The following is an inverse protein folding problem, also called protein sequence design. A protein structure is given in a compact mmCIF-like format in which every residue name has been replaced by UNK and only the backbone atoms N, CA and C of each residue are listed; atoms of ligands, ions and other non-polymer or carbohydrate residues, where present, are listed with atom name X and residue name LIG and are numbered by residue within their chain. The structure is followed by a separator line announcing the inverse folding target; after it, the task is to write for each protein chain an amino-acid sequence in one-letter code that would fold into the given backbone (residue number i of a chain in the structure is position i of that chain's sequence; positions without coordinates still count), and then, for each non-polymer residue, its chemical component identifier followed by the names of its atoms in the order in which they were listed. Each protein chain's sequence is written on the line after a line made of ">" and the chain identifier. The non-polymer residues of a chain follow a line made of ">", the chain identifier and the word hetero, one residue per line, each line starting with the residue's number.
data_IF_589722974775
#
_entry.id   IF_589722974775
#
_cell.length_a   1.000
_cell.length_b   1.000
_cell.length_c   1.000
_cell.angle_alpha   90.00
_cell.angle_beta   90.00
_cell.angle_gamma   90.00
#
_symmetry.space_group_name_H-M   'P 1'
#
loop_
_entity.id
_entity.type
_entity.pdbx_description
1 polymer ?
#
# COMPACT_ATOMS: atom_id res chain seq x y z
N UNK A 1 1.23 -19.88 16.54
CA UNK A 1 1.60 -18.84 15.35
C UNK A 1 2.31 -17.40 15.66
N UNK A 2 3.78 -17.40 15.13
CA UNK A 2 4.59 -16.09 15.56
C UNK A 2 3.31 -15.04 15.23
N UNK A 3 3.70 -13.75 15.86
CA UNK A 3 2.70 -12.78 15.67
C UNK A 3 3.65 -11.93 14.36
N UNK A 4 3.35 -11.56 13.32
CA UNK A 4 4.16 -10.63 12.42
C UNK A 4 4.60 -9.99 13.18
N UNK A 5 6.29 -9.12 12.91
CA UNK A 5 7.16 -8.14 13.54
C UNK A 5 6.53 -7.02 13.20
N UNK A 6 6.57 -6.00 14.29
CA UNK A 6 6.19 -4.94 14.72
C UNK A 6 6.08 -3.67 13.09
N UNK A 7 5.63 -3.28 12.35
CA UNK A 7 5.73 -2.37 11.34
C UNK A 7 6.79 -1.40 12.32
N UNK A 8 7.95 -1.21 12.21
CA UNK A 8 9.21 -0.03 12.42
C UNK A 8 8.96 0.90 11.21
N UNK A 9 9.38 2.48 12.11
CA UNK A 9 9.79 4.01 11.16
C UNK A 9 10.92 3.26 10.61
N UNK A 10 11.16 4.59 9.53
CA UNK A 10 11.75 4.52 8.66
C UNK A 10 12.12 2.68 7.88
N UNK A 11 11.53 2.30 7.92
CA UNK A 11 11.71 0.74 7.08
C UNK A 11 10.50 0.73 5.52
N UNK A 12 11.23 -0.01 5.15
CA UNK A 12 10.55 -0.76 3.82
C UNK A 12 10.32 -1.78 4.18
N UNK A 13 8.90 -2.20 3.75
CA UNK A 13 7.88 -3.72 3.50
C UNK A 13 7.54 -3.56 2.23
N UNK A 14 7.48 -5.12 2.40
CA UNK A 14 6.40 -5.48 1.11
C UNK A 14 4.96 -6.03 1.62
N UNK A 15 3.79 -5.56 1.27
CA UNK A 15 2.72 -5.54 2.19
C UNK A 15 1.86 -5.84 1.61
N UNK A 16 1.26 -7.90 1.29
CA UNK A 16 0.61 -8.34 0.64
C UNK A 16 -0.74 -8.62 1.52
N UNK A 17 -2.31 -8.91 1.44
CA UNK A 17 -2.89 -9.66 1.71
C UNK A 17 -4.04 -9.95 0.16
N UNK A 18 -4.72 -11.42 1.07
CA UNK A 18 -5.83 -12.07 0.41
C UNK A 18 -7.35 -12.23 0.78
N UNK A 19 -7.99 -11.68 0.30
CA UNK A 19 -9.70 -12.44 0.76
C UNK A 19 -9.67 -13.75 1.42
N UNK A 20 -10.33 -14.11 2.44
CA UNK A 20 -10.63 -15.07 3.16
C UNK A 20 -11.17 -16.33 2.70
N UNK A 21 -11.01 -17.63 2.21
CA UNK A 21 -11.17 -18.56 0.97
C UNK A 21 -10.70 -17.85 -0.23
N UNK A 22 -9.96 -17.31 -0.50
CA UNK A 22 -9.29 -16.50 -1.88
C UNK A 22 -10.45 -15.99 -2.41
N UNK A 23 -11.20 -15.79 -1.59
CA UNK A 23 -12.95 -14.85 -2.45
C UNK A 23 -11.82 -13.15 -2.83
N UNK A 24 -12.85 -12.81 -3.98
CA UNK A 24 -12.72 -11.74 -4.54
C UNK A 24 -12.90 -10.42 -3.12
N UNK A 25 -11.64 -9.46 -3.57
CA UNK A 25 -11.85 -8.33 -2.40
C UNK A 25 -12.01 -7.33 -3.32
N UNK A 26 -11.82 -7.15 -4.72
CA UNK A 26 -12.21 -5.99 -6.06
C UNK A 26 -13.32 -7.45 -6.84
N UNK A 27 -14.58 -6.33 -6.74
CA UNK A 27 -15.34 -7.60 -7.67
C UNK A 27 -15.88 -6.26 -8.62
N UNK A 28 -16.20 -5.22 -8.75
CA UNK A 28 -16.12 -3.78 -9.44
C UNK A 28 -15.05 -2.84 -9.37
N UNK A 29 -15.03 -2.17 -10.68
CA UNK A 29 -13.66 -1.18 -11.15
C UNK A 29 -13.95 -0.51 -9.53
N UNK A 30 -14.73 0.27 -8.76
CA UNK A 30 -15.08 1.11 -8.21
C UNK A 30 -14.80 0.77 -6.59
N UNK A 31 -14.19 -0.95 -6.73
CA UNK A 31 -13.36 -1.08 -5.65
C UNK A 31 -12.28 -1.04 -5.48
N UNK A 32 -11.16 -1.00 -6.86
CA UNK A 32 -9.60 -0.53 -7.05
C UNK A 32 -9.81 0.87 -6.98
N UNK A 33 -10.76 1.88 -7.00
CA UNK A 33 -10.40 3.33 -6.88
C UNK A 33 -11.02 3.38 -5.51
N UNK A 34 -12.03 2.91 -4.82
CA UNK A 34 -11.93 3.10 -3.51
C UNK A 34 -10.88 2.77 -2.36
N UNK A 35 -9.62 1.51 -2.79
CA UNK A 35 -9.19 1.04 -2.34
C UNK A 35 -7.99 1.59 -2.13
N UNK A 36 -7.63 2.44 -3.18
CA UNK A 36 -6.52 3.76 -3.21
C UNK A 36 -7.03 4.67 -2.56
N UNK A 37 -8.32 5.18 -2.95
CA UNK A 37 -8.93 6.42 -1.89
C UNK A 37 -8.81 6.35 -0.23
N UNK A 38 -8.99 5.28 0.06
CA UNK A 38 -8.58 4.91 1.38
C UNK A 38 -7.09 4.76 1.89
N UNK A 39 -6.44 4.58 0.51
CA UNK A 39 -4.87 4.25 0.87
C UNK A 39 -4.50 5.43 1.18
N UNK A 40 -4.85 6.74 0.31
CA UNK A 40 -4.30 8.06 0.90
C UNK A 40 -5.02 8.62 1.73
N UNK A 41 -6.10 8.34 2.68
CA UNK A 41 -6.62 8.61 3.56
C UNK A 41 -6.16 7.88 4.93
N UNK A 42 -5.98 6.76 4.53
CA UNK A 42 -5.21 6.36 5.73
C UNK A 42 -3.46 6.15 6.23
N UNK A 43 -2.97 5.77 5.39
CA UNK A 43 -1.84 5.62 5.01
C UNK A 43 -0.79 6.13 4.21
N UNK A 44 -0.98 7.09 3.36
CA UNK A 44 -0.12 8.23 2.83
C UNK A 44 0.27 9.38 4.14
N UNK A 45 -0.42 9.64 5.03
CA UNK A 45 -0.14 10.00 5.90
C UNK A 45 1.03 9.47 7.04
N UNK A 46 1.26 7.91 6.89
CA UNK A 46 2.18 7.51 7.74
C UNK A 46 3.36 6.57 7.07
N UNK A 47 3.27 6.66 5.68
CA UNK A 47 4.00 5.69 4.93
C UNK A 47 3.77 6.30 3.07
N UNK A 48 5.30 6.10 2.92
CA UNK A 48 5.27 6.50 1.32
C UNK A 48 5.16 5.23 0.18
N UNK A 49 4.82 5.33 -0.78
CA UNK A 49 3.99 3.94 -1.74
C UNK A 49 5.59 4.16 -2.70
N UNK A 50 5.40 2.98 -3.02
CA UNK A 50 6.44 2.91 -4.33
C UNK A 50 6.04 2.15 -5.07
N UNK A 51 5.38 0.98 -5.04
CA UNK A 51 4.91 0.15 -5.87
C UNK A 51 3.42 -0.35 -5.55
N UNK A 52 2.20 -0.58 -6.70
CA UNK A 52 1.16 -1.96 -6.04
C UNK A 52 0.93 -2.64 -7.09
N UNK A 53 0.02 -3.49 -6.71
CA UNK A 53 -0.79 -4.19 -7.80
C UNK A 53 -1.88 -4.83 -6.85
N UNK A 54 -2.96 -4.61 -7.74
CA UNK A 54 -4.19 -5.05 -6.77
C UNK A 54 -5.17 -6.22 -8.01
N UNK A 55 -5.12 -7.22 -7.76
CA UNK A 55 -5.67 -8.67 -8.23
C UNK A 55 -6.83 -8.75 -7.48
N UNK A 56 -8.00 -9.40 -8.35
CA UNK A 56 -9.10 -9.49 -7.97
C UNK A 56 -9.31 -10.11 -6.71
N UNK A 57 -8.39 -11.30 -6.01
CA UNK A 57 -8.69 -11.75 -4.78
C UNK A 57 -7.71 -11.41 -3.34
N UNK A 58 -6.34 -10.31 -3.92
CA UNK A 58 -5.23 -10.01 -3.28
C UNK A 58 -4.55 -9.33 -3.90
N UNK A 59 -3.96 -8.35 -3.49
CA UNK A 59 -3.24 -7.07 -3.54
C UNK A 59 -1.19 -7.27 -3.18
N UNK A 60 -0.65 -6.17 -3.68
CA UNK A 60 0.76 -6.91 -2.76
C UNK A 60 1.03 -4.73 -3.39
N UNK A 61 1.52 -4.70 -1.89
CA UNK A 61 1.83 -3.04 -2.23
C UNK A 61 3.83 -2.74 -1.27
N UNK A 62 4.22 -2.27 -2.07
CA UNK A 62 6.10 -1.33 -1.72
C UNK A 62 5.83 -0.17 -0.93
N UNK A 63 6.05 0.29 0.21
CA UNK A 63 6.28 1.01 1.15
C UNK A 63 7.43 1.11 1.98
N UNK A 64 7.85 2.49 2.21
CA UNK A 64 8.04 2.49 3.35
C UNK A 64 6.93 3.31 4.61
N UNK A 65 7.80 3.06 6.05
CA UNK A 65 6.68 3.57 7.49
C UNK A 65 7.67 4.37 7.40
N UNK A 66 7.12 5.92 7.27
CA UNK A 66 8.11 6.99 7.86
C UNK A 66 8.03 7.37 9.09
N UNK A 67 9.30 8.19 9.27
CA UNK A 67 9.98 8.48 10.35
C UNK A 67 8.86 9.27 11.41
N UNK A 68 9.01 9.31 12.30
CA UNK A 68 8.45 10.08 13.59
C UNK A 68 7.95 11.47 13.65
N UNK A 69 9.42 12.54 12.87
CA UNK A 69 9.31 13.27 12.63
C UNK A 69 8.62 13.98 11.35
N UNK A 70 8.88 12.86 10.24
CA UNK A 70 8.20 12.92 9.24
C UNK A 70 6.25 13.46 9.38
N UNK A 71 5.77 11.89 10.27
CA UNK A 71 4.71 11.97 10.72
C UNK A 71 4.11 13.18 11.32
N UNK A 72 5.01 13.83 12.16
CA UNK A 72 4.60 14.61 13.23
C UNK A 72 4.69 15.49 12.07
N UNK A 73 5.38 15.86 11.62
CA UNK A 73 5.75 17.25 10.21
C UNK A 73 3.46 17.08 9.31
N UNK A 74 3.89 16.08 8.87
CA UNK A 74 2.45 15.96 7.70
C UNK A 74 1.37 15.96 8.75
N UNK A 75 1.25 15.50 9.95
CA UNK A 75 0.07 16.12 11.31
C UNK A 75 -0.06 17.12 11.04
N UNK A 76 0.91 18.31 11.51
CA UNK A 76 1.01 19.67 11.59
C UNK A 76 0.42 20.72 10.37
N UNK A 77 0.90 20.15 9.69
CA UNK A 77 0.35 20.68 8.38
C UNK A 77 -1.55 20.14 7.93
N UNK A 78 -1.23 19.22 8.36
CA UNK A 78 -3.08 18.83 7.92
C UNK A 78 -4.04 19.65 9.10
N UNK A 79 -3.61 20.06 9.98
CA UNK A 79 -4.23 20.69 11.61
C UNK A 79 -4.19 22.08 11.04
N UNK A 80 -3.39 22.51 10.26
CA UNK A 80 -3.13 24.10 10.31
C UNK A 80 -3.73 24.74 8.76
N UNK A 81 -4.08 23.45 7.96
CA UNK A 81 -5.48 23.58 6.94
C UNK A 81 -6.25 23.20 6.38
N UNK A 82 -6.43 21.91 8.46
CA UNK A 82 -7.70 22.05 9.14
C UNK A 82 -8.74 23.16 9.25
N UNK A 83 -7.53 23.79 10.06
CA UNK A 83 -7.70 25.39 10.96
C UNK A 83 -8.14 26.43 10.07
N UNK A 84 -7.75 26.46 8.79
CA UNK A 84 -7.72 27.50 7.81
C UNK A 84 -9.04 27.70 7.07
N UNK A 85 -9.72 25.96 6.61
CA UNK A 85 -10.64 25.69 6.23
C UNK A 85 -12.15 26.26 6.96
N UNK A 86 -11.90 25.80 8.14
CA UNK A 86 -12.76 26.46 9.50
C UNK A 86 -12.96 28.13 9.68
N UNK A 87 -12.15 28.74 9.35
CA UNK A 87 -11.87 30.27 9.67
C UNK A 87 -12.89 30.47 8.61
N UNK A 88 -13.16 30.14 7.55
CA UNK A 88 -13.79 30.36 6.31
C UNK A 88 -15.21 29.99 7.07
N UNK A 89 -15.69 29.19 7.88
CA UNK A 89 -16.60 28.46 8.22
C UNK A 89 -17.42 28.68 9.85
N UNK A 90 -17.55 29.13 10.14
CA UNK A 90 -17.51 29.35 11.92
C UNK A 90 -18.23 28.51 12.50
N UNK A 91 -19.03 26.90 12.30
CA UNK A 91 -19.58 26.41 13.12
C UNK A 91 -19.20 25.31 13.71
N UNK A 92 -18.68 24.72 14.88
CA UNK A 92 -18.53 24.60 16.05
C UNK A 92 -17.17 24.29 15.95
N UNK A 93 -16.69 24.91 17.49
CA UNK A 93 -15.51 24.62 18.15
C UNK A 93 -15.61 23.82 19.64
N UNK A 94 -15.49 22.20 19.49
CA UNK A 94 -14.94 21.75 20.44
C UNK A 94 -13.72 20.49 20.41
N UNK A 95 -12.92 21.00 21.63
CA UNK A 95 -12.01 19.48 22.12
C UNK A 95 -10.45 19.90 21.43
N UNK A 96 -9.44 20.61 22.34
CA UNK A 96 -8.05 20.57 22.86
C UNK A 96 -7.96 19.02 23.01
N UNK A 97 -7.35 18.22 22.33
CA UNK A 97 -7.05 17.31 23.06
C UNK A 97 -5.24 16.99 22.99
N UNK A 98 -4.91 17.16 23.89
CA UNK A 98 -3.70 16.66 24.44
C UNK A 98 -2.55 15.78 24.04
N UNK A 99 -2.17 16.14 22.83
CA UNK A 99 -1.28 15.18 22.19
C UNK A 99 -0.56 14.25 22.82
N UNK A 100 -0.57 12.85 22.38
CA UNK A 100 0.22 11.60 22.97
C UNK A 100 1.27 11.42 21.77
N UNK A 101 2.34 11.26 22.21
CA UNK A 101 3.53 11.04 21.01
C UNK A 101 3.43 10.06 20.10
N UNK A 102 3.40 9.97 18.83
CA UNK A 102 3.05 9.06 18.07
C UNK A 102 3.87 8.01 17.89
N UNK A 103 3.25 6.67 18.58
CA UNK A 103 4.13 5.32 19.13
C UNK A 103 4.03 4.56 18.00
N UNK A 104 4.62 3.14 17.92
CA UNK A 104 4.35 2.51 16.88
C UNK A 104 3.14 1.91 17.02
N UNK A 105 2.00 2.28 17.97
CA UNK A 105 1.01 2.02 17.99
C UNK A 105 0.05 2.61 16.84
N UNK A 106 0.42 3.83 16.67
CA UNK A 106 0.26 4.59 15.32
C UNK A 106 -0.10 4.39 14.13
N UNK A 107 1.09 3.81 13.82
CA UNK A 107 1.06 3.07 12.46
C UNK A 107 0.14 1.98 12.41
N UNK A 108 0.02 0.85 13.11
CA UNK A 108 -0.65 -0.21 13.39
C UNK A 108 -1.97 0.17 13.47
N UNK A 109 -2.43 1.17 13.87
CA UNK A 109 -3.75 1.70 14.35
C UNK A 109 -4.57 2.18 12.72
N UNK A 110 -3.17 2.73 11.97
CA UNK A 110 -3.66 3.82 10.62
C UNK A 110 -3.70 2.34 9.46
N UNK A 111 -2.65 1.39 10.00
CA UNK A 111 -3.84 -0.23 8.86
C UNK A 111 -4.80 -0.60 9.11
N UNK A 112 -5.08 -0.79 10.36
CA UNK A 112 -6.56 -1.18 10.68
C UNK A 112 -7.84 -0.31 10.52
N UNK A 113 -7.17 0.72 10.42
CA UNK A 113 -8.61 1.68 9.70
C UNK A 113 -8.61 1.44 8.36
N UNK A 114 -7.36 1.24 7.85
CA UNK A 114 -7.59 1.06 6.18
C UNK A 114 -8.56 -0.40 5.80
N UNK A 115 -7.95 -1.52 6.36
CA UNK A 115 -8.54 -2.10 6.07
C UNK A 115 -9.63 -2.46 6.50
N UNK A 116 -10.17 -1.87 7.83
CA UNK A 116 -11.52 -2.28 8.48
C UNK A 116 -12.50 -1.12 7.51
N UNK A 117 -12.03 0.13 7.15
CA UNK A 117 -12.73 0.96 6.33
C UNK A 117 -13.10 0.38 4.84
N UNK A 118 -12.25 -0.35 4.30
CA UNK A 118 -12.34 -1.05 2.99
C UNK A 118 -13.30 -2.15 3.40
N UNK A 119 -13.20 -3.23 4.24
CA UNK A 119 -13.90 -4.29 4.66
C UNK A 119 -15.24 -4.06 4.58
N UNK A 120 -15.40 -2.99 6.03
CA UNK A 120 -16.97 -2.49 6.46
C UNK A 120 -17.39 -2.28 4.77
N UNK A 121 -16.67 -1.20 3.97
CA UNK A 121 -18.00 -0.72 2.64
C UNK A 121 -17.50 -2.25 1.84
N UNK A 122 -17.44 -2.94 1.45
CA UNK A 122 -17.14 -4.38 0.58
C UNK A 122 -18.12 -5.06 1.06
N UNK A 123 -18.52 -5.31 2.30
CA UNK A 123 -19.76 -6.19 2.97
C UNK A 123 -20.59 -5.62 3.17
N UNK A 124 -20.73 -3.78 3.13
CA UNK A 124 -22.23 -3.36 3.33
C UNK A 124 -22.38 -3.49 1.58
N UNK A 125 -21.65 -3.16 0.49
CA UNK A 125 -21.86 -3.50 -0.58
C UNK A 125 -22.42 -4.30 -1.22
N UNK A 126 -22.03 -5.86 -0.81
CA UNK A 126 -22.00 -6.66 -1.48
C UNK A 126 -23.15 -8.15 -0.40
N UNK A 127 -23.71 -7.76 0.73
CA UNK A 127 -24.18 -8.27 1.82
C UNK A 127 -23.67 -9.41 2.37
N UNK A 128 -22.34 -9.16 2.36
CA UNK A 128 -21.11 -9.91 2.89
C UNK A 128 -21.36 -10.12 4.79
N UNK A 129 -21.00 -11.14 5.29
CA UNK A 129 -21.01 -10.98 6.79
C UNK A 129 -19.57 -11.98 7.11
N UNK A 130 -18.63 -11.11 8.22
CA UNK A 130 -17.09 -11.85 8.61
C UNK A 130 -16.45 -10.94 8.11
N UNK A 131 -14.98 -11.22 8.38
CA UNK A 131 -13.60 -10.93 7.46
C UNK A 131 -13.54 -10.79 6.10
N UNK A 132 -13.03 -10.21 5.65
CA UNK A 132 -13.24 -10.06 3.99
C UNK A 132 -11.54 -10.06 3.67
N UNK A 133 -10.73 -9.86 4.41
CA UNK A 133 -9.05 -10.10 4.62
C UNK A 133 -8.91 -11.00 5.17
N UNK A 134 -7.93 -11.79 5.17
CA UNK A 134 -6.52 -12.97 6.03
C UNK A 134 -6.18 -12.26 7.08
N UNK A 135 -6.17 -12.60 8.57
CA UNK A 135 -5.20 -12.12 9.03
C UNK A 135 -4.16 -12.76 10.14
N UNK A 136 -3.38 -12.53 10.05
CA UNK A 136 -2.89 -11.05 10.23
C UNK A 136 -2.39 -10.79 8.69
N UNK A 137 -2.52 -9.67 8.20
CA UNK A 137 -2.13 -9.07 6.79
C UNK A 137 -0.09 -9.96 6.89
N UNK A 138 0.04 -10.22 5.53
CA UNK A 138 1.58 -10.62 4.80
C UNK A 138 2.33 -9.08 5.18
N UNK A 139 3.51 -9.25 5.47
CA UNK A 139 4.83 -8.34 5.52
C UNK A 139 6.16 -8.58 5.52
N UNK A 140 6.83 -8.04 4.40
CA UNK A 140 8.20 -8.42 4.49
C UNK A 140 9.15 -7.53 4.67
N UNK A 141 10.18 -7.48 5.35
CA UNK A 141 10.90 -6.77 5.71
C UNK A 141 11.82 -6.45 3.95
N UNK A 142 12.44 -4.98 3.37
CA UNK A 142 12.97 -5.07 2.21
C UNK A 142 14.44 -4.22 3.39
N UNK A 143 15.64 -5.26 2.94
CA UNK A 143 17.39 -4.64 4.02
C UNK A 143 17.62 -4.16 2.92
N UNK A 144 17.52 -4.19 1.36
CA UNK A 144 18.65 -4.19 0.57
C UNK A 144 18.04 -3.72 -0.73
N UNK A 145 18.85 -2.98 -1.25
CA UNK A 145 18.52 -2.00 -2.72
C UNK A 145 18.17 -3.00 -3.73
N UNK A 146 19.08 -4.80 -3.72
CA UNK A 146 18.68 -5.59 -4.61
C UNK A 146 17.25 -5.99 -4.30
N UNK A 147 16.49 -6.21 -3.07
CA UNK A 147 15.48 -6.58 -2.12
C UNK A 147 14.85 -5.77 -2.84
N UNK A 148 14.64 -4.14 -3.30
CA UNK A 148 14.23 -3.04 -3.54
C UNK A 148 13.27 -3.54 -4.91
N UNK A 149 14.10 -3.55 -6.11
CA UNK A 149 14.00 -3.59 -7.13
C UNK A 149 13.13 -4.78 -7.65
N UNK A 150 14.10 -5.79 -7.06
CA UNK A 150 12.82 -7.07 -7.35
C UNK A 150 11.85 -7.43 -6.83
N UNK A 151 11.47 -6.94 -5.49
CA UNK A 151 9.93 -6.66 -5.09
C UNK A 151 9.29 -5.97 -5.74
N UNK A 152 9.32 -4.45 -6.36
CA UNK A 152 8.93 -3.60 -7.16
C UNK A 152 8.12 -4.90 -8.31
N UNK A 153 9.27 -5.12 -8.81
CA UNK A 153 9.32 -5.83 -10.29
C UNK A 153 8.60 -7.28 -10.35
N UNK A 154 8.42 -7.78 -9.30
CA UNK A 154 7.60 -8.91 -8.47
C UNK A 154 6.02 -8.68 -8.82
N UNK A 155 5.62 -7.14 -7.81
CA UNK A 155 4.65 -6.67 -7.79
C UNK A 155 3.96 -6.57 -8.95
N UNK A 156 4.49 -5.69 -9.92
CA UNK A 156 4.11 -5.47 -11.25
C UNK A 156 3.71 -6.73 -12.14
N UNK A 157 4.81 -7.65 -12.08
CA UNK A 157 4.29 -9.10 -12.93
C UNK A 157 3.35 -9.95 -12.04
N UNK A 158 2.97 -10.01 -10.85
CA UNK A 158 2.33 -10.30 -10.52
C UNK A 158 0.50 -11.13 -11.42
N UNK A 159 0.06 -9.93 -12.26
CA UNK A 159 -1.09 -10.50 -13.16
C UNK A 159 -0.56 -11.14 -13.56
N UNK A 160 0.50 -11.46 -14.91
CA UNK A 160 1.02 -12.38 -15.55
C UNK A 160 1.20 -13.60 -15.41
N UNK A 161 1.75 -13.48 -13.68
CA UNK A 161 2.18 -14.73 -12.56
C UNK A 161 1.36 -15.84 -12.44
N UNK A 162 -0.60 -14.86 -12.27
CA UNK A 162 -1.26 -15.65 -11.95
C UNK A 162 -2.46 -15.46 -13.03
N UNK A 163 -2.17 -15.49 -14.31
CA UNK A 163 -2.51 -15.70 -15.70
C UNK A 163 -3.85 -14.65 -15.81
N UNK A 164 -4.09 -13.78 -15.23
CA UNK A 164 -5.05 -12.46 -14.99
C UNK A 164 -5.08 -11.90 -16.60
N UNK A 165 -3.69 -11.62 -16.91
CA UNK A 165 -3.50 -11.33 -18.19
C UNK A 165 -2.15 -11.82 -18.75
N UNK A 166 -1.52 -12.16 -20.45
CA UNK A 166 -0.97 -12.63 -20.82
C UNK A 166 0.60 -11.62 -20.70
N UNK A 167 0.82 -10.57 -20.44
CA UNK A 167 1.42 -9.75 -20.65
C UNK A 167 1.00 -8.70 -19.30
N UNK A 168 2.15 -8.36 -18.06
CA UNK A 168 1.95 -7.61 -16.84
C UNK A 168 1.17 -6.17 -17.19
N UNK A 169 2.08 -5.34 -18.50
CA UNK A 169 1.97 -4.22 -19.00
C UNK A 169 0.40 -4.06 -19.09
N UNK A 170 -0.49 -4.76 -19.44
CA UNK A 170 -1.61 -4.68 -19.96
C UNK A 170 -2.55 -4.46 -18.34
N UNK A 171 -2.24 -4.21 -17.26
CA UNK A 171 -3.23 -4.69 -15.93
C UNK A 171 -3.20 -3.60 -15.86
N UNK A 172 -4.00 -2.61 -15.72
CA UNK A 172 -4.84 -1.17 -15.52
C UNK A 172 -4.55 -1.10 -13.86
N UNK A 173 -4.52 -1.98 -13.15
CA UNK A 173 -4.55 -2.13 -11.48
C UNK A 173 -3.25 -2.02 -11.04
N UNK A 174 -2.43 -2.06 -11.50
CA UNK A 174 -0.79 -2.03 -11.27
C UNK A 174 -0.05 -0.58 -11.51
N UNK A 175 0.77 0.04 -10.49
CA UNK A 175 1.92 0.90 -10.57
C UNK A 175 3.01 1.16 -11.83
N UNK A 176 2.86 -0.36 -12.46
CA UNK A 176 3.88 0.00 -13.49
C UNK A 176 3.86 1.25 -14.81
N UNK A 177 2.82 1.05 -15.03
CA UNK A 177 2.65 2.25 -16.24
C UNK A 177 2.54 3.82 -15.72
N UNK A 178 2.11 3.34 -14.38
CA UNK A 178 1.87 4.64 -13.56
C UNK A 178 3.47 5.33 -13.05
N UNK A 179 4.27 4.68 -13.16
CA UNK A 179 5.41 5.54 -12.48
C UNK A 179 6.21 6.03 -13.68
N UNK A 180 5.80 4.87 -14.84
CA UNK A 180 6.36 5.72 -16.43
C UNK A 180 5.29 7.21 -16.42
N UNK A 181 4.65 7.39 -16.12
CA UNK A 181 3.59 8.63 -16.52
C UNK A 181 4.10 10.06 -16.09
N UNK A 182 3.99 11.12 -16.71
CA UNK A 182 3.73 12.02 -15.54
C UNK A 182 2.80 13.02 -14.92
N UNK A 183 1.77 12.13 -14.88
CA UNK A 183 0.21 12.51 -14.13
C UNK A 183 0.68 12.52 -12.74
N UNK A 184 0.16 13.27 -12.09
CA UNK A 184 0.13 13.23 -10.45
C UNK A 184 -0.44 11.90 -10.32
N UNK A 185 0.43 11.42 -9.15
CA UNK A 185 0.29 10.01 -8.58
C UNK A 185 0.54 10.19 -7.10
N UNK A 186 0.13 9.67 -6.18
CA UNK A 186 0.21 8.99 -4.93
C UNK A 186 1.76 8.28 -4.69
N UNK A 187 2.10 7.78 -6.07
CA UNK A 187 3.63 6.83 -5.64
C UNK A 187 4.68 7.59 -6.02
N UNK A 188 5.65 7.52 -4.60
CA UNK A 188 6.88 8.37 -4.50
C UNK A 188 7.53 8.08 -5.66
N UNK A 189 7.25 8.57 -6.76
CA UNK A 189 8.28 8.19 -8.29
C UNK A 189 9.41 8.37 -8.51
N UNK A 190 9.59 9.68 -7.60
CA UNK A 190 11.26 10.42 -7.72
C UNK A 190 12.39 9.33 -6.87
N UNK A 191 11.62 9.07 -6.11
CA UNK A 191 12.62 7.98 -4.85
C UNK A 191 12.65 6.37 -5.88
N UNK A 192 11.52 6.06 -6.20
CA UNK A 192 11.84 5.02 -7.18
C UNK A 192 12.54 4.92 -8.21
N UNK A 193 12.71 6.08 -8.88
CA UNK A 193 13.69 6.24 -10.20
C UNK A 193 14.80 6.47 -9.73
N UNK A 194 15.34 7.21 -8.22
CA UNK A 194 16.74 7.15 -8.06
C UNK A 194 17.18 5.75 -7.52
N UNK A 195 16.52 5.01 -7.03
CA UNK A 195 16.70 3.56 -7.11
C UNK A 195 16.97 3.02 -7.99
N UNK A 196 16.07 2.93 -9.25
CA UNK A 196 16.55 2.26 -10.62
C UNK A 196 17.41 3.16 -11.26
N UNK A 197 17.83 4.15 -11.05
CA UNK A 197 19.01 5.08 -11.87
C UNK A 197 18.11 5.38 -13.40
N UNK A 198 17.96 4.49 -13.99
CA UNK A 198 17.15 5.02 -15.49
C UNK A 198 16.41 4.56 -15.59
N UNK A 199 15.16 5.05 -16.89
CA UNK A 199 14.13 4.33 -17.10
C UNK A 199 14.42 3.40 -18.55
N UNK A 200 15.63 3.04 -18.58
CA UNK A 200 15.88 1.90 -19.58
C UNK A 200 16.33 0.61 -18.26
N UNK A 201 16.98 0.99 -17.17
CA UNK A 201 17.09 -0.02 -16.09
C UNK A 201 15.74 -0.32 -15.63
N UNK A 202 15.09 0.14 -15.02
CA UNK A 202 13.39 0.06 -14.44
C UNK A 202 12.86 -0.83 -16.08
N UNK A 203 13.09 -0.83 -17.38
CA UNK A 203 12.51 -1.36 -18.00
C UNK A 203 12.62 -2.71 -18.64
N UNK A 204 14.46 -2.79 -18.34
CA UNK A 204 14.78 -3.66 -18.26
C UNK A 204 15.09 -4.98 -17.19
N UNK A 205 14.93 -4.26 -16.19
CA UNK A 205 14.57 -5.20 -15.20
C UNK A 205 12.98 -6.21 -14.92
N UNK A 206 11.99 -4.89 -15.54
CA UNK A 206 10.80 -5.95 -15.20
C UNK A 206 10.45 -6.67 -16.86
N UNK A 207 11.44 -6.72 -17.59
CA UNK A 207 11.85 -7.62 -18.49
C UNK A 207 12.45 -8.95 -18.28
N UNK A 208 12.95 -8.85 -16.85
CA UNK A 208 13.74 -10.32 -16.46
C UNK A 208 12.53 -10.91 -15.58
N UNK A 209 11.97 -11.40 -15.52
CA UNK A 209 11.35 -13.16 -14.69
C UNK A 209 11.89 -13.37 -13.46
N UNK A 210 11.16 -12.62 -12.66
CA UNK A 210 11.42 -13.09 -11.12
C UNK A 210 10.92 -14.48 -10.57
N UNK A 211 11.80 -15.80 -10.47
CA UNK A 211 10.98 -16.48 -10.55
C UNK A 211 10.41 -16.94 -8.98
N UNK A 212 9.66 -18.03 -8.72
CA UNK A 212 9.21 -18.61 -7.80
C UNK A 212 10.46 -18.53 -6.68
N UNK A 213 11.36 -19.09 -7.22
CA UNK A 213 12.34 -18.98 -5.86
C UNK A 213 12.98 -17.78 -5.28
N UNK A 214 13.42 -16.65 -6.15
CA UNK A 214 13.39 -15.32 -5.79
C UNK A 214 12.07 -14.71 -5.06
N UNK A 215 11.17 -15.12 -5.41
CA UNK A 215 9.93 -14.72 -5.12
C UNK A 215 9.30 -15.06 -3.76
N UNK A 216 9.89 -16.13 -3.31
CA UNK A 216 9.79 -16.83 -2.03
C UNK A 216 10.77 -16.40 -0.94
N UNK A 217 11.66 -15.40 -1.37
CA UNK A 217 12.40 -14.40 0.03
C UNK A 217 11.40 -13.33 0.04
N UNK A 218 10.36 -12.89 -0.80
CA UNK A 218 9.88 -11.81 -0.99
C UNK A 218 8.52 -12.06 -0.18
N UNK A 219 7.66 -13.29 0.05
CA UNK A 219 6.63 -13.94 0.57
C UNK A 219 6.65 -15.04 1.67
N UNK A 220 5.40 -14.96 2.54
CA UNK A 220 5.77 -15.92 3.10
C UNK A 220 4.69 -17.25 2.12
N UNK A 221 5.68 -18.35 2.95
CA UNK A 221 5.26 -19.63 1.41
C UNK A 221 3.96 -20.00 1.05
N UNK A 222 3.21 -19.62 2.13
CA UNK A 222 1.40 -19.88 2.38
C UNK A 222 0.93 -19.01 1.24
N UNK A 223 1.34 -18.35 0.50
CA UNK A 223 0.58 -16.98 -0.08
C UNK A 223 0.25 -17.32 -1.44
N UNK A 224 1.13 -18.10 -2.07
CA UNK A 224 0.89 -18.89 -3.48
C UNK A 224 -0.07 -19.63 -3.49
#
# INVERSE_FOLDING_TARGET
>A
MTSPPPLLYDTYYHIYNRGVNRENIFIEERNYDLFLKLFEKHLLPVADLFAYCMLRNHFHISLRVRSEDEMEKTLRVSLANARQARQSNPANDHHGQSRKPLGSQYVSDKFSNFFNAYAKTINKAYGRTGSLFQHPFGRVLITTDHQFWNVIAYIHQNPQKHGFVKDFRDWKYSSYGVILTQKPTMINRDEVMKWFGTREDYLSLHNQWITGTQAKRFMDSDFD
#
